data_IF_896614605632
#
_entry.id   IF_896614605632
#
_cell.length_a   1.000
_cell.length_b   1.000
_cell.length_c   1.000
_cell.angle_alpha   90.00
_cell.angle_beta   90.00
_cell.angle_gamma   90.00
#
_symmetry.space_group_name_H-M   'P 1'
#
loop_
_entity.id
_entity.type
_entity.pdbx_description
1 polymer ?
#
# COMPACT_ATOMS: atom_id res chain seq x y z
N UNK A 1 22.73 11.72 -0.88
CA UNK A 1 21.50 11.32 -1.43
C UNK A 1 20.55 12.17 -0.74
N UNK A 2 19.56 12.50 -1.68
CA UNK A 2 18.86 13.50 -1.70
C UNK A 2 16.96 12.93 -2.45
N UNK A 3 17.41 11.53 -1.41
CA UNK A 3 15.61 10.95 -1.93
C UNK A 3 15.43 10.47 -0.81
N UNK A 4 14.14 9.75 -0.11
CA UNK A 4 13.28 9.37 0.76
C UNK A 4 12.74 8.63 -0.28
N UNK A 5 12.54 7.17 0.25
CA UNK A 5 11.92 6.17 0.39
C UNK A 5 11.10 5.74 1.26
N UNK A 6 9.00 5.86 0.73
CA UNK A 6 8.39 5.94 1.90
C UNK A 6 7.89 4.47 1.19
N UNK A 7 7.51 3.33 2.03
CA UNK A 7 7.14 2.24 2.28
C UNK A 7 5.94 2.26 2.71
N UNK A 8 5.28 0.99 2.19
CA UNK A 8 3.96 0.56 3.21
C UNK A 8 2.09 1.60 3.01
N UNK A 9 2.68 2.81 2.02
CA UNK A 9 1.45 3.11 0.98
C UNK A 9 1.17 2.38 0.30
N UNK A 10 -0.59 2.54 0.34
CA UNK A 10 -1.11 1.05 -0.85
C UNK A 10 -1.74 1.70 -1.97
N UNK A 11 -1.83 1.62 -2.56
CA UNK A 11 -1.81 1.70 -4.12
C UNK A 11 -3.34 1.57 -4.40
N UNK A 12 -3.76 2.94 -5.17
CA UNK A 12 -5.84 2.53 -5.40
C UNK A 12 -5.87 2.27 -7.31
N UNK A 13 -7.30 1.68 -7.16
CA UNK A 13 -7.40 0.65 -8.03
C UNK A 13 -6.42 1.20 -9.71
N UNK A 14 -6.15 2.09 -9.70
CA UNK A 14 -5.41 2.74 -11.24
C UNK A 14 -4.15 3.85 -10.90
N UNK A 15 -3.59 3.92 -11.80
CA UNK A 15 -2.37 4.43 -12.07
C UNK A 15 -2.58 6.23 -11.49
N UNK A 16 -3.68 6.56 -12.34
CA UNK A 16 -3.63 7.77 -12.30
C UNK A 16 -4.18 8.55 -10.77
N UNK A 17 -5.42 7.58 -10.12
CA UNK A 17 -5.80 8.25 -8.72
C UNK A 17 -4.67 7.61 -7.40
N UNK A 18 -3.59 6.35 -8.12
CA UNK A 18 -2.63 6.63 -7.31
C UNK A 18 -1.70 7.44 -7.19
N UNK A 19 -1.52 8.35 -8.50
CA UNK A 19 -0.80 9.36 -7.98
C UNK A 19 -1.22 10.80 -7.67
N UNK A 20 -2.74 10.88 -7.84
CA UNK A 20 -3.19 12.06 -7.61
C UNK A 20 -3.39 11.87 -5.72
N UNK A 21 -3.24 10.49 -5.24
CA UNK A 21 -3.39 10.35 -3.63
C UNK A 21 -1.89 10.58 -3.36
N UNK A 22 -1.09 10.12 -4.00
CA UNK A 22 0.65 9.92 -3.85
C UNK A 22 1.21 12.04 -3.92
N UNK A 23 0.43 12.64 -4.83
CA UNK A 23 0.65 14.25 -4.49
C UNK A 23 0.40 14.66 -3.31
N UNK A 24 -1.53 14.59 -3.38
CA UNK A 24 -2.08 14.53 -1.74
C UNK A 24 -1.24 14.21 -0.77
N UNK A 25 -1.02 13.09 -0.23
CA UNK A 25 -0.17 13.03 1.00
C UNK A 25 1.20 13.50 1.22
N UNK A 26 2.13 13.85 -0.24
CA UNK A 26 3.41 14.65 -0.02
C UNK A 26 2.99 15.84 0.70
N UNK A 27 1.85 16.54 -0.31
CA UNK A 27 1.49 17.92 -0.14
C UNK A 27 1.20 17.65 1.42
N UNK A 28 0.72 16.92 2.52
CA UNK A 28 0.23 17.47 3.58
C UNK A 28 1.37 16.92 4.08
N UNK A 29 2.56 16.25 4.29
CA UNK A 29 3.50 15.88 4.91
C UNK A 29 4.65 16.91 4.95
N UNK A 30 4.87 18.22 3.50
CA UNK A 30 5.45 19.37 2.96
C UNK A 30 4.36 20.28 4.35
N UNK A 31 3.35 20.88 4.04
CA UNK A 31 2.51 21.24 4.77
C UNK A 31 3.09 21.65 6.34
N UNK A 32 2.30 20.22 6.44
CA UNK A 32 2.52 20.10 8.09
C UNK A 32 3.77 19.87 8.72
N UNK A 33 4.93 19.76 7.86
CA UNK A 33 6.34 20.02 8.08
C UNK A 33 6.53 21.29 9.30
N UNK A 34 5.56 22.92 8.27
CA UNK A 34 5.98 23.73 8.52
C UNK A 34 7.10 24.53 8.26
N UNK A 35 7.74 23.67 7.63
CA UNK A 35 9.35 24.40 7.07
C UNK A 35 9.31 24.89 5.61
N UNK A 36 9.32 26.49 5.78
CA UNK A 36 8.88 27.44 4.65
C UNK A 36 9.78 27.22 3.66
N UNK A 37 10.79 26.41 3.72
CA UNK A 37 11.67 26.27 2.96
C UNK A 37 11.24 24.80 1.50
N UNK A 38 11.01 23.85 2.62
CA UNK A 38 9.74 22.89 1.81
C UNK A 38 9.17 23.03 1.49
N UNK A 39 8.07 23.93 1.73
CA UNK A 39 6.92 24.53 1.57
C UNK A 39 7.02 25.40 -0.40
N UNK A 40 7.94 26.40 -0.10
CA UNK A 40 8.60 27.41 -1.43
C UNK A 40 9.32 25.88 -2.50
N UNK A 41 9.57 25.27 -2.15
CA UNK A 41 10.29 23.88 -3.54
C UNK A 41 8.52 23.21 -3.65
N UNK A 42 8.27 22.75 -2.91
CA UNK A 42 6.50 22.38 -3.59
C UNK A 42 6.11 23.35 -4.28
N UNK A 43 6.03 24.56 -3.97
CA UNK A 43 4.91 25.24 -4.65
C UNK A 43 5.52 25.68 -5.73
N UNK A 44 6.82 25.66 -5.76
CA UNK A 44 8.26 25.55 -7.06
C UNK A 44 7.78 24.39 -8.32
N UNK A 45 7.21 23.48 -7.65
CA UNK A 45 7.59 22.00 -8.10
C UNK A 45 8.85 21.21 -8.25
N UNK A 46 9.83 21.57 -7.23
CA UNK A 46 10.74 21.05 -7.16
C UNK A 46 10.98 19.58 -6.72
N UNK A 47 9.77 19.69 -5.89
CA UNK A 47 9.59 18.07 -5.40
C UNK A 47 9.40 16.82 -6.52
N UNK A 48 10.15 16.35 -6.15
CA UNK A 48 9.10 15.19 -7.34
C UNK A 48 9.08 13.74 -6.68
N UNK A 49 7.70 13.45 -7.35
CA UNK A 49 8.05 11.68 -6.66
C UNK A 49 7.58 11.01 -7.48
N UNK A 50 7.77 9.71 -7.41
CA UNK A 50 6.83 8.63 -8.37
C UNK A 50 7.27 7.10 -7.38
N UNK A 51 6.44 5.98 -8.33
CA UNK A 51 6.45 4.71 -7.57
C UNK A 51 7.57 4.20 -8.23
N UNK A 52 7.64 3.20 -7.53
CA UNK A 52 9.32 1.88 -7.85
C UNK A 52 8.83 0.59 -7.70
N UNK A 53 8.73 -0.58 -8.92
CA UNK A 53 9.33 0.19 -10.17
C UNK A 53 8.27 0.53 -10.68
N UNK A 54 8.38 1.16 -11.71
CA UNK A 54 7.57 1.91 -12.86
C UNK A 54 6.58 1.35 -13.53
N UNK A 55 5.47 1.23 -13.62
CA UNK A 55 4.18 -0.11 -14.11
C UNK A 55 2.85 -0.02 -13.58
N UNK A 56 2.39 -0.91 -13.76
CA UNK A 56 0.78 -0.97 -13.22
C UNK A 56 0.94 -1.18 -12.02
N UNK A 57 -0.16 -0.68 -11.01
CA UNK A 57 -0.01 -0.93 -9.10
C UNK A 57 -0.28 -2.30 -9.22
N UNK A 58 0.26 -2.81 -8.36
CA UNK A 58 0.20 -4.12 -7.48
C UNK A 58 -1.30 -4.18 -6.91
N UNK A 59 -1.96 -5.31 -7.76
CA UNK A 59 -3.28 -5.28 -7.70
C UNK A 59 -4.02 -5.53 -5.80
N UNK A 60 -5.29 -6.02 -5.78
CA UNK A 60 -5.80 -5.30 -4.26
C UNK A 60 -4.91 -6.77 -3.50
N UNK A 61 -4.33 -7.87 -3.73
CA UNK A 61 -3.79 -8.40 -2.82
C UNK A 61 -2.05 -8.46 -2.67
N UNK A 62 -1.49 -7.33 -3.49
CA UNK A 62 -0.16 -6.62 -3.26
C UNK A 62 0.25 -5.86 -2.53
N UNK A 63 1.05 -5.99 -1.89
CA UNK A 63 1.93 -4.51 -0.96
C UNK A 63 2.13 -3.56 -2.31
N UNK A 64 1.90 -2.33 -1.98
CA UNK A 64 1.88 -1.22 -2.93
C UNK A 64 3.45 -0.70 -2.93
N UNK A 65 3.48 -0.80 -4.15
CA UNK A 65 4.98 -0.22 -4.90
C UNK A 65 5.39 1.24 -3.36
N UNK A 66 6.77 1.20 -3.37
CA UNK A 66 7.17 2.18 -2.64
C UNK A 66 7.41 3.42 -3.58
N UNK A 67 7.24 4.64 -2.90
CA UNK A 67 7.08 6.07 -3.16
C UNK A 67 8.90 6.40 -3.20
N UNK A 68 9.37 7.21 -3.98
CA UNK A 68 10.68 7.84 -4.20
C UNK A 68 10.19 9.10 -4.16
N UNK A 69 10.58 10.15 -3.17
CA UNK A 69 10.62 11.38 -3.21
C UNK A 69 12.03 11.76 -3.24
N UNK A 70 12.12 12.93 -4.59
CA UNK A 70 13.16 13.65 -4.33
C UNK A 70 13.24 15.18 -4.21
N UNK A 71 13.98 15.25 -3.25
CA UNK A 71 14.52 17.02 -3.16
C UNK A 71 16.00 17.46 -3.79
N UNK A 72 15.72 19.09 -3.69
CA UNK A 72 16.74 19.58 -4.70
C UNK A 72 17.87 19.53 -3.83
N UNK A 73 18.00 19.82 -2.42
CA UNK A 73 19.17 18.93 -1.49
C UNK A 73 19.08 18.19 0.18
N UNK A 74 20.15 17.95 0.31
CA UNK A 74 19.93 17.18 1.44
C UNK A 74 19.75 17.34 2.19
N UNK A 75 19.35 19.07 2.92
CA UNK A 75 19.26 19.19 4.13
C UNK A 75 17.47 19.50 3.79
N UNK A 76 17.01 19.78 3.12
CA UNK A 76 15.90 19.49 3.20
C UNK A 76 14.85 18.16 3.11
N UNK A 77 15.87 17.28 2.56
CA UNK A 77 15.73 15.91 2.64
C UNK A 77 15.64 14.79 4.24
N UNK A 78 16.60 15.68 4.78
CA UNK A 78 16.66 15.44 6.25
C UNK A 78 15.82 15.98 7.27
N UNK A 79 15.87 17.29 7.06
CA UNK A 79 14.75 18.14 7.24
C UNK A 79 13.16 17.27 7.24
N UNK A 80 12.40 17.20 6.06
CA UNK A 80 11.47 16.26 5.95
C UNK A 80 11.45 14.85 6.16
N UNK A 81 12.39 14.18 6.21
CA UNK A 81 12.53 12.95 6.97
C UNK A 81 12.20 12.71 8.35
N UNK A 82 13.18 13.72 8.82
CA UNK A 82 12.65 14.13 10.24
C UNK A 82 11.67 13.97 10.84
N UNK A 83 10.88 14.80 10.13
CA UNK A 83 9.10 15.49 9.90
C UNK A 83 8.07 14.12 9.86
N UNK A 84 8.50 13.54 9.08
CA UNK A 84 7.86 11.88 8.56
C UNK A 84 8.15 10.64 9.19
N UNK A 85 9.37 11.09 10.34
CA UNK A 85 9.60 9.80 11.44
C UNK A 85 8.75 10.33 13.03
N UNK A 86 8.73 11.54 12.78
CA UNK A 86 7.97 12.31 14.21
C UNK A 86 6.35 11.90 14.57
N UNK A 87 5.83 11.40 13.29
CA UNK A 87 4.01 11.14 13.45
C UNK A 87 3.84 10.81 12.06
N UNK A 88 2.81 10.25 12.09
CA UNK A 88 2.06 10.10 11.23
C UNK A 88 1.03 11.17 10.70
N UNK A 89 0.77 11.57 9.28
CA UNK A 89 -0.25 12.72 8.94
C UNK A 89 -1.31 11.92 8.86
N UNK A 90 -2.65 12.75 8.84
CA UNK A 90 -4.12 12.52 8.75
C UNK A 90 -4.61 11.66 7.19
N UNK A 91 -3.82 11.85 6.29
CA UNK A 91 -3.95 10.94 5.27
C UNK A 91 -3.25 9.41 5.04
N UNK A 92 -2.45 9.49 6.43
CA UNK A 92 -1.53 8.43 6.30
C UNK A 92 -1.67 7.49 7.67
N UNK A 93 -2.76 8.37 8.25
CA UNK A 93 -2.81 7.43 9.68
C UNK A 93 -3.16 5.82 9.83
N UNK A 94 -3.83 5.83 8.49
CA UNK A 94 -4.84 4.23 8.46
C UNK A 94 -3.49 3.31 7.97
N UNK A 95 -2.35 3.74 7.65
CA UNK A 95 -0.94 3.07 7.18
C UNK A 95 -0.03 2.97 8.26
N UNK A 96 -0.58 2.22 9.30
CA UNK A 96 -0.15 1.72 9.91
C UNK A 96 1.73 1.02 10.22
N UNK A 97 1.37 0.39 9.29
CA UNK A 97 2.70 0.03 8.39
C UNK A 97 3.43 0.52 7.05
N UNK A 98 3.17 1.62 7.60
CA UNK A 98 4.15 2.28 6.65
C UNK A 98 4.93 3.38 7.05
N UNK A 99 6.31 3.44 6.63
CA UNK A 99 7.30 4.49 7.15
C UNK A 99 8.32 4.88 5.83
N UNK A 100 9.07 6.27 6.40
CA UNK A 100 9.97 6.74 5.55
C UNK A 100 11.20 6.45 6.00
N UNK A 101 12.36 6.55 4.78
CA UNK A 101 13.76 5.92 4.85
C UNK A 101 14.19 7.18 4.12
N UNK A 102 15.74 7.11 4.33
CA UNK A 102 16.77 7.04 3.46
C UNK A 102 16.51 6.55 2.17
N UNK A 103 16.66 6.73 0.66
CA UNK A 103 17.11 5.64 -0.10
C UNK A 103 18.02 5.28 0.22
N UNK A 104 18.39 3.70 0.22
CA UNK A 104 19.91 2.63 0.11
C UNK A 104 20.02 2.02 -0.88
N UNK A 105 21.72 2.20 -1.09
CA UNK A 105 22.35 1.97 -2.24
C UNK A 105 22.28 0.10 -1.85
N UNK A 106 22.72 -0.51 -3.22
CA UNK A 106 22.29 -2.03 -2.92
C UNK A 106 22.93 -2.61 -2.27
N UNK A 107 24.52 -2.39 -1.96
CA UNK A 107 24.89 -3.23 -0.87
C UNK A 107 24.08 -2.72 0.69
N UNK A 108 24.21 -1.40 0.83
CA UNK A 108 22.40 -1.08 2.04
C UNK A 108 21.90 -2.17 2.40
N UNK A 109 20.74 -2.18 1.02
CA UNK A 109 19.75 -2.78 0.89
C UNK A 109 19.79 -4.65 0.96
N UNK A 110 20.90 -5.36 0.73
CA UNK A 110 21.31 -6.31 0.69
C UNK A 110 21.78 -6.53 2.21
N UNK A 111 22.31 -5.62 3.00
CA UNK A 111 22.38 -5.90 4.16
C UNK A 111 21.06 -5.78 5.46
N UNK A 112 20.65 -4.78 4.44
CA UNK A 112 19.20 -4.70 5.41
C UNK A 112 18.17 -5.61 5.39
N UNK A 113 18.12 -6.50 4.10
CA UNK A 113 17.93 -7.53 4.10
C UNK A 113 18.40 -8.80 4.63
N UNK A 114 19.65 -8.94 4.89
CA UNK A 114 20.43 -10.00 5.77
C UNK A 114 19.73 -9.97 7.29
N UNK A 115 19.82 -8.78 7.40
CA UNK A 115 19.25 -8.06 9.06
C UNK A 115 18.06 -8.63 9.52
N UNK A 116 16.74 -8.45 8.24
CA UNK A 116 15.46 -8.84 8.78
C UNK A 116 15.29 -10.33 7.86
N UNK A 117 16.30 -10.81 7.14
CA UNK A 117 16.27 -12.33 7.52
C UNK A 117 16.58 -13.03 9.19
N UNK A 118 17.59 -12.69 9.48
CA UNK A 118 18.43 -12.89 10.52
C UNK A 118 17.29 -12.81 11.84
N UNK A 119 16.43 -11.33 11.89
CA UNK A 119 15.65 -10.88 13.07
C UNK A 119 14.34 -12.09 12.78
N UNK A 120 13.53 -12.29 11.25
CA UNK A 120 12.44 -12.89 11.27
C UNK A 120 12.90 -14.76 11.67
N UNK A 121 14.31 -15.30 11.45
CA UNK A 121 14.49 -16.68 12.09
C UNK A 121 14.72 -16.62 13.55
N UNK A 122 15.10 -15.21 14.26
CA UNK A 122 14.99 -15.40 15.55
C UNK A 122 13.84 -15.30 16.31
N UNK A 123 12.49 -14.83 15.65
CA UNK A 123 11.46 -14.45 16.03
C UNK A 123 10.83 -15.87 15.63
N UNK A 124 10.69 -16.32 14.77
CA UNK A 124 10.39 -17.76 14.31
C UNK A 124 11.00 -18.71 15.51
N UNK A 125 11.79 -18.86 16.41
CA UNK A 125 12.03 -19.47 16.89
C UNK A 125 11.76 -18.78 18.27
N UNK A 126 11.39 -17.70 18.75
CA UNK A 126 10.89 -17.55 19.96
C UNK A 126 9.44 -17.75 19.84
N UNK A 127 8.64 -18.52 18.45
CA UNK A 127 7.32 -17.88 18.28
C UNK A 127 6.25 -16.74 18.63
N UNK A 128 7.46 -15.82 18.70
CA UNK A 128 6.72 -13.87 18.62
C UNK A 128 7.45 -13.42 18.17
N UNK A 129 6.86 -11.94 17.96
CA UNK A 129 7.92 -10.67 17.28
C UNK A 129 8.92 -9.98 18.26
N UNK A 130 9.76 -10.45 18.41
CA UNK A 130 10.28 -9.95 19.54
C UNK A 130 11.83 -9.02 19.00
N UNK A 131 11.94 -9.59 17.84
CA UNK A 131 13.27 -8.49 17.14
C UNK A 131 12.87 -7.97 15.70
N UNK A 132 13.31 -6.66 15.54
CA UNK A 132 12.65 -5.83 14.60
C UNK A 132 14.25 -5.47 13.89
N UNK A 133 14.56 -5.15 12.94
CA UNK A 133 15.18 -4.15 12.14
C UNK A 133 15.30 -2.35 12.41
N UNK A 134 15.32 -1.67 12.48
CA UNK A 134 15.68 -0.50 12.58
C UNK A 134 17.63 0.13 12.52
N UNK A 135 17.69 0.90 11.21
CA UNK A 135 18.60 1.92 10.85
C UNK A 135 20.10 0.76 11.69
N UNK A 136 20.03 -0.61 10.75
CA UNK A 136 21.09 -1.19 10.19
C UNK A 136 21.04 -2.16 11.49
N UNK A 137 20.65 -2.38 12.49
CA UNK A 137 20.59 -3.19 13.70
C UNK A 137 19.82 -3.89 14.12
N UNK A 138 19.91 -4.86 14.78
CA UNK A 138 18.48 -5.74 15.44
C UNK A 138 18.01 -5.46 16.78
N UNK A 139 16.58 -4.72 16.81
CA UNK A 139 16.28 -4.01 17.92
C UNK A 139 15.72 -5.20 18.60
N UNK A 140 15.91 -5.27 20.34
CA UNK A 140 14.44 -6.44 21.07
C UNK A 140 13.86 -5.22 21.20
N UNK A 141 12.44 -5.66 21.12
CA UNK A 141 10.73 -5.40 21.53
C UNK A 141 10.47 -5.26 22.94
N UNK A 142 10.61 -4.03 23.62
CA UNK A 142 10.18 -4.19 24.83
C UNK A 142 8.97 -5.18 25.25
N UNK A 143 8.29 -5.23 24.14
CA UNK A 143 6.70 -5.55 24.68
C UNK A 143 6.53 -6.52 22.92
N UNK A 144 6.82 -8.26 23.40
CA UNK A 144 7.02 -9.06 22.66
C UNK A 144 5.00 -8.88 21.44
N UNK A 145 4.98 -9.34 20.88
CA UNK A 145 3.80 -9.22 19.87
C UNK A 145 3.66 -10.98 19.53
N UNK A 146 2.46 -11.25 19.05
CA UNK A 146 2.18 -12.48 18.97
C UNK A 146 2.74 -13.03 16.99
N UNK A 147 2.65 -13.65 16.88
CA UNK A 147 3.02 -13.59 15.36
C UNK A 147 1.60 -14.08 14.83
N UNK A 148 1.47 -14.10 13.89
CA UNK A 148 0.42 -14.52 12.93
C UNK A 148 -0.02 -15.86 12.84
N UNK A 149 -1.02 -15.82 13.46
CA UNK A 149 -1.64 -17.66 13.02
C UNK A 149 -2.15 -17.96 12.46
N UNK A 150 -1.08 -17.98 10.69
CA UNK A 150 -1.80 -18.61 9.31
C UNK A 150 -2.42 -19.91 10.59
N UNK A 151 -3.43 -20.46 10.98
CA UNK A 151 -4.43 -21.52 10.80
C UNK A 151 -3.81 -22.47 9.27
N UNK A 152 -3.58 -23.44 9.46
CA UNK A 152 -3.44 -23.89 8.23
C UNK A 152 -4.69 -24.53 7.81
N UNK A 153 -5.24 -24.08 7.06
CA UNK A 153 -6.42 -23.96 6.42
C UNK A 153 -6.13 -25.38 5.88
N UNK A 154 -6.80 -26.47 6.11
CA UNK A 154 -6.73 -27.62 6.24
C UNK A 154 -6.14 -28.67 4.85
N UNK A 155 -4.80 -28.69 5.11
CA UNK A 155 -4.02 -29.10 3.88
C UNK A 155 -4.42 -30.59 4.30
N UNK A 156 -5.90 -31.25 4.09
CA UNK A 156 -6.10 -32.89 3.96
C UNK A 156 -5.11 -33.68 3.37
N UNK A 157 -4.30 -34.46 3.72
CA UNK A 157 -3.57 -34.90 3.83
C UNK A 157 -3.88 -36.17 3.04
N UNK A 158 -4.61 -36.26 1.91
CA UNK A 158 -4.94 -37.11 0.98
C UNK A 158 -3.46 -37.76 0.31
N UNK A 159 -3.19 -38.82 1.39
CA UNK A 159 -2.56 -39.87 1.71
C UNK A 159 -2.59 -41.05 0.46
N UNK A 160 -2.44 -40.18 -0.65
CA UNK A 160 -2.05 -41.13 -1.63
C UNK A 160 -0.89 -42.44 -1.22
N UNK A 161 -1.51 -43.41 -1.00
CA UNK A 161 -0.26 -45.01 -0.82
C UNK A 161 0.17 -45.08 -2.34
N UNK A 162 1.46 -44.66 -2.68
CA UNK A 162 2.20 -45.44 -3.59
C UNK A 162 3.32 -46.51 -3.05
N UNK A 163 3.23 -47.81 -3.22
CA UNK A 163 4.10 -48.94 -2.95
C UNK A 163 4.95 -48.76 -4.01
N UNK A 164 6.62 -49.67 -4.35
CA UNK A 164 7.24 -49.28 -5.38
C UNK A 164 7.12 -50.37 -6.20
N UNK A 165 7.34 -50.23 -7.24
CA UNK A 165 7.28 -51.23 -8.63
C UNK A 165 8.81 -50.32 -9.08
N UNK A 166 9.35 -51.60 -9.73
CA UNK A 166 11.01 -51.15 -10.54
C UNK A 166 10.75 -51.56 -11.65
N UNK A 167 11.39 -50.60 -12.50
CA UNK A 167 12.09 -50.59 -13.71
C UNK A 167 11.54 -50.78 -14.93
N UNK A 168 11.47 -49.83 -15.69
CA UNK A 168 12.28 -50.01 -17.56
C UNK A 168 11.86 -48.82 -18.43
N UNK A 169 13.07 -48.93 -18.96
CA UNK A 169 13.60 -47.70 -19.98
C UNK A 169 12.46 -47.64 -21.33
N UNK A 170 12.16 -46.56 -21.58
CA UNK A 170 12.06 -46.36 -23.61
C UNK A 170 11.68 -44.98 -23.75
N UNK A 171 12.30 -44.30 -24.24
CA UNK A 171 12.22 -43.27 -25.69
C UNK A 171 10.93 -42.68 -26.07
N UNK A 172 10.85 -41.45 -25.93
CA UNK A 172 10.31 -40.67 -26.88
C UNK A 172 9.17 -40.80 -27.61
N UNK A 173 7.82 -39.60 -27.32
CA UNK A 173 7.57 -38.81 -28.33
C UNK A 173 6.06 -37.73 -27.93
N UNK A 174 6.38 -36.84 -28.66
CA UNK A 174 5.28 -35.46 -28.72
C UNK A 174 3.94 -35.77 -28.85
N UNK A 175 3.20 -34.96 -28.07
CA UNK A 175 1.76 -34.38 -29.06
C UNK A 175 0.60 -34.88 -27.93
N UNK A 176 -0.04 -33.69 -27.37
CA UNK A 176 -1.99 -34.15 -27.26
C UNK A 176 -1.96 -32.40 -26.70
N UNK A 177 -3.35 -32.21 -27.76
CA UNK A 177 -4.21 -31.19 -27.34
C UNK A 177 -5.01 -32.07 -26.67
N UNK A 178 -5.63 -30.87 -26.09
CA UNK A 178 -7.10 -31.46 -25.08
C UNK A 178 -8.04 -30.30 -25.08
N UNK A 179 -8.88 -30.17 -25.91
CA UNK A 179 -10.05 -29.41 -26.41
C UNK A 179 -11.03 -30.15 -24.99
N UNK A 180 -12.19 -28.99 -25.14
CA UNK A 180 -13.59 -29.25 -24.49
C UNK A 180 -13.27 -29.57 -23.15
N UNK A 181 -14.19 -29.21 -22.07
CA UNK A 181 -15.91 -28.04 -22.68
C UNK A 181 -16.15 -27.11 -22.01
N UNK A 182 -17.31 -26.33 -23.15
CA UNK A 182 -18.24 -25.32 -22.59
C UNK A 182 -19.19 -26.14 -22.22
N UNK A 183 -20.24 -25.30 -21.99
CA UNK A 183 -22.17 -25.40 -21.88
C UNK A 183 -22.64 -25.63 -20.45
N UNK A 184 -23.98 -25.61 -20.47
CA UNK A 184 -24.64 -24.04 -19.91
C UNK A 184 -25.68 -24.19 -19.51
N UNK A 185 -26.75 -22.77 -19.30
CA UNK A 185 -27.63 -22.26 -18.18
C UNK A 185 -27.91 -23.08 -17.01
N UNK A 186 -29.16 -22.37 -16.32
CA UNK A 186 -29.73 -21.20 -16.28
C UNK A 186 -30.21 -21.29 -14.63
N UNK A 187 -30.21 -20.10 -14.24
CA UNK A 187 -31.98 -19.38 -14.16
C UNK A 187 -31.93 -18.11 -13.06
N UNK A 188 -33.10 -17.14 -13.66
CA UNK A 188 -32.89 -15.94 -12.78
C UNK A 188 -33.80 -15.99 -11.68
N UNK A 189 -34.34 -14.93 -10.89
CA UNK A 189 -35.50 -14.13 -11.30
C UNK A 189 -35.36 -12.85 -11.21
N UNK A 190 -36.19 -11.92 -11.93
CA UNK A 190 -36.26 -10.80 -11.65
C UNK A 190 -38.03 -10.26 -11.30
N UNK A 191 -38.18 -10.01 -10.16
CA UNK A 191 -39.66 -9.06 -9.42
C UNK A 191 -39.41 -7.94 -10.11
N UNK A 192 -40.58 -7.36 -10.67
CA UNK A 192 -41.15 -6.10 -10.37
C UNK A 192 -42.45 -6.31 -10.50
N UNK A 193 -43.56 -5.65 -9.47
CA UNK A 193 -44.26 -4.88 -9.02
C UNK A 193 -44.50 -3.58 -9.23
N UNK A 194 -45.52 -2.91 -10.22
CA UNK A 194 -46.97 -1.77 -9.89
C UNK A 194 -46.35 -0.42 -9.38
N UNK A 195 -46.45 0.67 -9.52
CA UNK A 195 -46.73 1.60 -9.34
C UNK A 195 -48.03 1.90 -8.35
N UNK A 196 -48.16 2.76 -7.38
CA UNK A 196 -48.97 4.59 -7.18
C UNK A 196 -48.30 5.54 -7.05
N UNK A 197 -48.74 6.46 -8.26
CA UNK A 197 -48.62 7.98 -8.01
C UNK A 197 -49.35 8.62 -6.79
N UNK A 198 -48.16 9.66 -6.13
CA UNK A 198 -49.35 11.13 -6.22
C UNK A 198 -48.19 12.20 -6.22
N UNK A 199 -48.93 13.50 -6.63
CA UNK A 199 -47.63 14.35 -6.58
C UNK A 199 -47.13 15.04 -5.14
N UNK A 200 -46.11 16.38 -5.83
CA UNK A 200 -45.12 17.00 -4.91
C UNK A 200 -46.59 18.56 -4.38
N UNK A 201 -46.18 19.12 -2.83
CA UNK A 201 -46.44 20.47 -2.53
C UNK A 201 -45.26 21.02 -3.16
N UNK A 202 -45.07 22.15 -4.34
CA UNK A 202 -44.84 23.68 -4.31
C UNK A 202 -45.06 24.50 -2.78
N UNK A 203 -43.98 25.30 -2.39
CA UNK A 203 -44.42 26.70 -1.75
C UNK A 203 -43.31 27.33 -1.92
N UNK A 204 -42.67 28.22 -3.11
CA UNK A 204 -43.20 29.85 -2.61
C UNK A 204 -42.49 30.60 -1.36
N UNK A 205 -40.91 30.64 -2.68
CA UNK A 205 -40.89 32.56 -2.98
C UNK A 205 -40.40 33.50 -1.75
N UNK A 206 -39.33 33.77 -1.46
CA UNK A 206 -38.90 35.32 -1.30
C UNK A 206 -37.52 35.45 -1.54
N UNK A 207 -37.23 36.25 -2.15
CA UNK A 207 -35.84 37.32 -2.23
C UNK A 207 -36.75 38.76 -2.15
N UNK A 208 -36.62 39.88 -2.28
CA UNK A 208 -35.16 40.40 -1.77
C UNK A 208 -35.72 41.71 -0.91
N UNK A 209 -34.87 42.73 0.03
CA UNK A 209 -34.56 43.66 0.40
C UNK A 209 -33.40 44.15 1.16
N UNK A 210 -32.78 45.15 2.20
CA UNK A 210 -32.27 46.31 0.86
C UNK A 210 -30.90 46.70 1.77
N UNK A 211 -30.30 47.34 1.60
CA UNK A 211 -29.02 48.35 1.61
C UNK A 211 -29.35 49.05 3.59
N UNK A 212 -28.96 49.68 4.74
CA UNK A 212 -28.29 50.93 4.88
C UNK A 212 -26.94 50.96 5.69
N UNK A 213 -26.79 51.82 5.38
CA UNK A 213 -25.39 52.49 5.90
C UNK A 213 -25.47 52.74 7.86
N UNK A 214 -24.46 52.59 8.89
CA UNK A 214 -24.05 53.51 9.14
C UNK A 214 -22.72 53.77 10.08
N UNK A 215 -21.81 54.61 10.11
CA UNK A 215 -21.05 54.83 11.04
C UNK A 215 -20.68 54.70 12.86
N UNK A 216 -19.47 54.26 13.08
CA UNK A 216 -19.18 55.04 14.22
C UNK A 216 -17.77 54.46 14.58
#
# INVERSE_FOLDING_TARGET
MRTITWVGIDEKNDEESTRRFDQEIIREVVLTSGNEDLISELDAGRITSHRHPIGKPRGPSGRGRIIKIRLANQQLRDALLSHMKAGRQSLTEQFVDSFARRDYTMEELNLDRALRKRAGDHNALEGKLVYIVRDFDIIKLKYPRELPHYSAASSTANSFNHSPATNCAGVTTRSRLRMFKRSPSASAPRCETVANGMLPPQLAASQPSCSSSYLA
#
